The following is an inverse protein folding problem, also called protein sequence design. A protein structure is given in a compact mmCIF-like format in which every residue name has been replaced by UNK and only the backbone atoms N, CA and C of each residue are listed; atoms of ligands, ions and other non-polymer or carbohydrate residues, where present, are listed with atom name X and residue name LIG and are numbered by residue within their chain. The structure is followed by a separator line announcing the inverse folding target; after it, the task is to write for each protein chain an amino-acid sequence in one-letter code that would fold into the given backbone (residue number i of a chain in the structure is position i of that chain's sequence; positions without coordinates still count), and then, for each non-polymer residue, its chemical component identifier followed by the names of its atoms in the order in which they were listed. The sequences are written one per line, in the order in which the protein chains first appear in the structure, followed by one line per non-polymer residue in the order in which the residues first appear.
data_IF_590885449463
#
_entry.id   IF_590885449463
#
_cell.length_a   1.000
_cell.length_b   1.000
_cell.length_c   1.000
_cell.angle_alpha   90.00
_cell.angle_beta   90.00
_cell.angle_gamma   90.00
#
_symmetry.space_group_name_H-M   'P 1'
#
loop_
_entity.id
_entity.type
_entity.pdbx_description
1 polymer ?
#
# COMPACT_ATOMS: atom_id res chain seq x y z
N UNK A 1 1.57 5.01 8.24
CA UNK A 1 0.23 4.13 7.67
C UNK A 1 -1.08 4.57 8.18
N UNK A 2 -1.24 5.37 8.97
CA UNK A 2 -2.91 6.36 9.17
C UNK A 2 -3.50 6.15 7.77
N UNK A 3 -2.71 7.03 6.59
CA UNK A 3 -3.78 6.89 5.20
C UNK A 3 -4.26 5.92 4.84
N UNK A 4 -3.23 4.76 4.72
CA UNK A 4 -3.67 3.28 4.62
C UNK A 4 -4.66 3.07 5.39
N UNK A 5 -4.74 2.71 6.63
CA UNK A 5 -5.82 2.88 6.87
C UNK A 5 -7.19 3.41 7.23
N UNK A 6 -7.27 4.47 6.87
CA UNK A 6 -8.30 5.59 5.96
C UNK A 6 -8.44 4.77 4.62
N UNK A 7 -7.94 4.46 3.87
CA UNK A 7 -8.31 3.88 2.41
C UNK A 7 -9.04 2.79 2.80
N UNK A 8 -8.35 1.83 3.79
CA UNK A 8 -9.07 0.57 3.56
C UNK A 8 -10.28 0.52 4.25
N UNK A 9 -10.48 2.15 5.48
CA UNK A 9 -11.65 1.63 6.01
C UNK A 9 -12.60 2.52 5.07
N UNK A 10 -12.17 2.76 4.18
CA UNK A 10 -13.25 3.87 3.25
C UNK A 10 -13.86 2.62 1.74
N UNK A 11 -12.57 1.87 1.53
CA UNK A 11 -12.95 0.42 0.71
C UNK A 11 -13.78 -0.76 1.58
N UNK A 12 -13.92 -1.26 2.66
CA UNK A 12 -14.15 -1.91 3.56
C UNK A 12 -16.63 -0.95 3.43
N UNK A 13 -16.32 0.16 3.65
CA UNK A 13 -17.28 0.86 3.68
C UNK A 13 -18.56 0.73 2.35
N UNK A 14 -17.44 0.81 1.64
CA UNK A 14 -17.95 0.12 0.11
C UNK A 14 -18.79 -1.11 -0.02
N UNK A 15 -18.46 -2.09 0.89
CA UNK A 15 -19.06 -3.00 0.90
C UNK A 15 -18.44 -4.21 -0.36
N UNK A 16 -17.61 -4.29 -1.24
CA UNK A 16 -17.19 -4.94 -2.34
C UNK A 16 -17.96 -6.49 -1.81
N UNK A 17 -17.98 -7.09 -3.27
CA UNK A 17 -18.60 -8.54 -3.33
C UNK A 17 -17.06 -9.45 -3.31
N UNK A 18 -16.28 -9.46 -3.40
CA UNK A 18 -15.41 -10.43 -3.92
C UNK A 18 -14.03 -9.69 -2.82
N UNK A 19 -13.93 -8.72 -2.06
CA UNK A 19 -12.83 -8.06 -1.31
C UNK A 19 -12.47 -7.18 -2.52
N UNK A 20 -12.04 -7.34 -3.13
CA UNK A 20 -10.84 -6.72 -3.73
C UNK A 20 -11.87 -5.91 -5.04
N UNK A 21 -12.93 -6.33 -5.70
CA UNK A 21 -13.54 -5.91 -6.86
C UNK A 21 -15.01 -5.31 -6.21
N UNK A 22 -15.03 -3.97 -6.63
CA UNK A 22 -16.36 -3.15 -6.86
C UNK A 22 -17.24 -3.02 -7.97
N UNK A 23 -18.50 -3.37 -8.78
CA UNK A 23 -19.49 -3.31 -9.98
C UNK A 23 -19.16 -1.81 -9.96
N UNK A 24 -18.82 -1.46 -11.00
CA UNK A 24 -19.43 -0.14 -11.88
C UNK A 24 -20.42 0.19 -11.29
N UNK A 25 -21.82 0.21 -11.20
CA UNK A 25 -23.08 0.25 -10.50
C UNK A 25 -22.97 1.10 -8.99
N UNK A 26 -21.63 0.77 -8.63
CA UNK A 26 -21.02 1.36 -7.48
C UNK A 26 -20.17 2.83 -7.22
N UNK A 27 -20.00 3.15 -8.89
CA UNK A 27 -18.83 4.16 -8.80
C UNK A 27 -19.50 5.85 -8.26
N UNK A 28 -20.57 5.77 -7.63
CA UNK A 28 -21.10 6.83 -7.58
C UNK A 28 -21.03 6.68 -6.23
N UNK A 29 -20.90 5.86 -5.47
CA UNK A 29 -20.39 5.94 -3.92
C UNK A 29 -18.89 5.71 -3.47
N UNK A 30 -17.63 5.63 -5.05
CA UNK A 30 -16.43 5.74 -4.87
C UNK A 30 -16.54 7.44 -4.83
N UNK A 31 -17.03 7.99 -5.28
CA UNK A 31 -17.09 9.81 -5.62
C UNK A 31 -17.62 9.85 -4.96
N UNK A 32 -18.63 9.94 -3.90
CA UNK A 32 -19.06 10.42 -2.23
C UNK A 32 -18.44 10.43 -2.01
N UNK A 33 -17.60 9.07 -1.38
CA UNK A 33 -16.50 8.88 -0.68
C UNK A 33 -15.23 9.81 -0.60
N UNK A 34 -15.01 10.20 -1.93
CA UNK A 34 -13.38 10.75 -2.29
C UNK A 34 -14.15 12.28 -2.42
N UNK A 35 -15.61 13.05 -1.89
CA UNK A 35 -15.88 14.10 -1.75
C UNK A 35 -15.85 14.47 -0.31
N UNK A 36 -16.41 13.19 0.06
CA UNK A 36 -16.91 13.41 1.90
C UNK A 36 -15.50 13.82 2.76
N UNK A 37 -14.50 13.12 1.80
CA UNK A 37 -13.11 13.40 2.25
C UNK A 37 -12.82 15.07 2.03
N UNK A 38 -12.72 14.95 1.16
CA UNK A 38 -12.10 16.45 0.74
C UNK A 38 -13.31 17.33 1.95
N UNK A 39 -14.55 17.49 2.15
CA UNK A 39 -15.05 18.37 2.55
C UNK A 39 -14.97 18.02 3.81
N UNK A 40 -14.33 16.89 4.95
CA UNK A 40 -13.72 16.81 5.87
C UNK A 40 -12.31 17.57 6.04
N UNK A 41 -11.83 17.37 4.97
CA UNK A 41 -10.37 18.24 5.36
C UNK A 41 -10.75 19.66 5.58
N UNK A 42 -11.69 19.92 5.17
CA UNK A 42 -12.02 21.70 5.28
C UNK A 42 -12.18 22.47 6.39
N UNK A 43 -11.60 21.88 7.46
CA UNK A 43 -11.42 22.52 9.08
C UNK A 43 -9.99 22.92 8.91
N UNK A 44 -9.12 21.62 8.41
CA UNK A 44 -7.26 21.50 9.08
C UNK A 44 -6.67 22.18 7.92
N UNK A 45 -7.61 21.97 5.89
CA UNK A 45 -6.19 22.04 5.40
C UNK A 45 -6.76 23.60 4.30
N UNK A 46 -5.58 23.74 3.67
CA UNK A 46 -5.90 25.49 3.13
C UNK A 46 -6.78 25.27 1.93
N UNK A 47 -7.25 26.30 2.17
CA UNK A 47 -8.69 26.71 0.86
C UNK A 47 -8.04 26.31 -0.74
N UNK A 48 -6.52 26.28 -0.94
CA UNK A 48 -5.93 26.06 -2.42
C UNK A 48 -5.51 24.61 -2.33
N UNK A 49 -5.50 23.82 -1.64
CA UNK A 49 -5.56 22.43 -1.38
C UNK A 49 -6.44 21.83 -1.78
N UNK A 50 -7.52 22.04 -1.11
CA UNK A 50 -9.32 21.66 -0.94
C UNK A 50 -9.11 21.62 -2.77
N UNK A 51 -9.03 23.24 -3.15
CA UNK A 51 -9.57 23.47 -4.15
C UNK A 51 -8.69 22.20 -5.56
N UNK A 52 -7.24 22.21 -5.33
CA UNK A 52 -6.72 21.05 -6.00
C UNK A 52 -7.00 19.84 -6.05
N UNK A 53 -7.70 19.17 -5.18
CA UNK A 53 -8.01 17.86 -4.79
C UNK A 53 -9.58 17.45 -5.11
N UNK A 54 -10.45 18.69 -5.14
CA UNK A 54 -11.66 19.22 -5.74
C UNK A 54 -11.66 18.95 -7.61
N UNK A 55 -10.32 19.22 -8.04
CA UNK A 55 -10.19 19.31 -9.51
C UNK A 55 -10.06 18.04 -9.75
N UNK A 56 -9.48 16.79 -9.12
CA UNK A 56 -9.70 15.61 -9.19
C UNK A 56 -10.91 15.18 -9.58
N UNK A 57 -12.43 15.44 -9.02
CA UNK A 57 -13.54 15.04 -9.39
C UNK A 57 -14.17 15.62 -10.55
N UNK A 58 -14.06 16.90 -10.79
CA UNK A 58 -14.31 17.46 -11.86
C UNK A 58 -14.00 17.28 -13.14
N UNK A 59 -15.44 17.38 -14.03
CA UNK A 59 -14.96 16.84 -15.31
C UNK A 59 -13.95 17.86 -16.26
N UNK A 60 -13.01 17.58 -16.92
CA UNK A 60 -11.96 18.63 -17.78
C UNK A 60 -13.20 18.74 -18.70
N UNK A 61 -12.91 19.96 -19.18
CA UNK A 61 -14.10 20.91 -20.45
C UNK A 61 -13.29 20.77 -21.83
N UNK A 62 -12.38 19.53 -22.10
CA UNK A 62 -12.28 18.48 -23.39
C UNK A 62 -13.25 18.08 -23.75
N UNK A 63 -13.14 18.71 -24.92
CA UNK A 63 -14.34 18.09 -26.20
C UNK A 63 -14.30 16.80 -26.95
N UNK A 64 -13.51 15.53 -25.93
CA UNK A 64 -13.24 14.05 -26.20
C UNK A 64 -14.31 13.54 -25.66
N UNK A 65 -15.26 12.28 -26.19
CA UNK A 65 -15.88 11.80 -25.71
C UNK A 65 -15.36 11.05 -24.59
N UNK A 66 -14.26 10.64 -24.41
CA UNK A 66 -13.51 9.87 -23.16
C UNK A 66 -12.40 10.59 -22.64
N UNK A 67 -12.32 12.05 -22.85
CA UNK A 67 -11.09 12.69 -22.73
C UNK A 67 -11.74 13.91 -21.76
N UNK A 68 -13.36 13.64 -21.44
CA UNK A 68 -13.89 14.36 -20.40
C UNK A 68 -14.54 13.98 -19.03
N UNK A 69 -13.88 12.56 -18.73
CA UNK A 69 -13.96 11.67 -17.39
C UNK A 69 -12.86 12.38 -16.34
N UNK A 70 -13.38 12.86 -14.84
CA UNK A 70 -12.50 13.42 -13.99
C UNK A 70 -11.36 12.36 -13.97
N UNK A 71 -10.15 12.93 -13.50
CA UNK A 71 -8.80 12.80 -13.73
C UNK A 71 -8.93 11.37 -12.20
N UNK A 72 -9.54 11.56 -11.13
CA UNK A 72 -10.28 10.05 -10.37
C UNK A 72 -10.44 9.24 -10.85
N UNK A 73 -11.74 9.14 -12.04
CA UNK A 73 -12.29 8.32 -12.70
C UNK A 73 -11.46 7.60 -13.29
N UNK A 74 -10.65 8.34 -13.85
CA UNK A 74 -9.38 7.75 -15.43
C UNK A 74 -8.31 7.03 -14.65
N UNK A 75 -7.60 7.21 -12.66
CA UNK A 75 -7.31 6.11 -12.00
C UNK A 75 -8.31 4.98 -11.69
N UNK A 76 -9.19 4.60 -11.84
CA UNK A 76 -10.12 3.73 -11.36
C UNK A 76 -9.83 2.75 -12.84
N UNK A 77 -9.41 3.12 -13.78
CA UNK A 77 -9.61 2.46 -15.23
C UNK A 77 -10.52 1.79 -15.57
N UNK A 78 -11.84 2.34 -15.43
CA UNK A 78 -12.80 0.93 -15.68
C UNK A 78 -12.91 0.73 -17.41
N UNK A 79 -11.85 1.38 -18.12
CA UNK A 79 -12.13 0.63 -19.88
C UNK A 79 -11.41 0.13 -19.93
N UNK A 80 -10.01 -0.44 -18.94
CA UNK A 80 -8.92 -1.50 -19.58
C UNK A 80 -9.63 -3.24 -20.19
N UNK A 81 -11.04 -3.05 -19.67
CA UNK A 81 -11.39 -4.54 -20.23
C UNK A 81 -12.32 -4.58 -21.17
N UNK A 82 -12.27 -3.61 -22.08
CA UNK A 82 -12.58 -3.48 -23.20
C UNK A 82 -12.27 -4.41 -24.24
N UNK A 83 -11.13 -4.39 -24.64
CA UNK A 83 -9.97 -4.73 -25.47
C UNK A 83 -9.64 -6.16 -25.32
N UNK A 84 -9.86 -6.76 -24.20
CA UNK A 84 -9.65 -8.16 -23.98
C UNK A 84 -10.69 -9.20 -24.43
N UNK A 85 -11.79 -8.86 -24.76
CA UNK A 85 -12.74 -9.12 -24.95
C UNK A 85 -12.61 -9.72 -26.56
N UNK A 86 -11.93 -8.90 -27.69
CA UNK A 86 -11.72 -8.78 -29.05
C UNK A 86 -10.58 -10.08 -29.64
N UNK A 87 -10.14 -10.40 -28.70
CA UNK A 87 -9.01 -11.26 -29.10
C UNK A 87 -9.20 -12.79 -28.18
N UNK A 88 -10.09 -13.61 -27.96
CA UNK A 88 -10.73 -14.97 -27.50
C UNK A 88 -12.10 -15.17 -27.63
N UNK A 89 -12.98 -16.21 -28.23
CA UNK A 89 -13.82 -16.55 -28.38
C UNK A 89 -14.45 -16.75 -27.40
N UNK A 90 -15.90 -16.59 -26.87
CA UNK A 90 -16.73 -17.53 -26.03
C UNK A 90 -16.08 -18.41 -24.96
N UNK A 91 -16.21 -17.60 -23.63
CA UNK A 91 -16.55 -17.69 -22.59
C UNK A 91 -15.81 -17.04 -21.19
N UNK A 92 -15.35 -15.53 -21.72
CA UNK A 92 -15.52 -14.83 -20.68
C UNK A 92 -16.56 -14.49 -19.55
N UNK A 93 -17.43 -15.04 -19.23
CA UNK A 93 -18.14 -14.41 -17.91
C UNK A 93 -18.30 -13.49 -17.03
N UNK A 94 -19.24 -13.09 -17.87
CA UNK A 94 -20.01 -11.69 -16.98
C UNK A 94 -19.20 -10.79 -16.16
N UNK A 95 -17.41 -10.58 -16.36
CA UNK A 95 -16.53 -9.42 -16.04
C UNK A 95 -16.98 -8.33 -16.07
N UNK A 96 -18.21 -7.20 -15.25
CA UNK A 96 -18.80 -6.03 -16.06
C UNK A 96 -17.27 -5.27 -15.54
N UNK A 97 -17.80 -3.74 -16.12
CA UNK A 97 -16.61 -2.77 -15.49
C UNK A 97 -16.65 -2.52 -13.90
N UNK A 98 -15.06 -2.82 -13.31
CA UNK A 98 -15.24 -2.82 -12.00
C UNK A 98 -13.75 -1.65 -11.19
N UNK A 99 -14.29 -1.41 -10.13
CA UNK A 99 -13.05 -0.84 -9.95
C UNK A 99 -12.10 -1.63 -8.86
N UNK A 100 -11.08 -2.14 -9.51
CA UNK A 100 -10.46 -2.99 -8.40
C UNK A 100 -9.22 -2.09 -7.55
N UNK A 101 -9.38 -2.72 -6.16
CA UNK A 101 -9.12 -1.92 -5.02
C UNK A 101 -7.45 -1.29 -5.20
N UNK A 102 -6.50 -1.68 -6.09
CA UNK A 102 -5.16 -1.52 -5.96
C UNK A 102 -6.06 0.26 -7.05
N UNK A 103 -6.50 0.39 -7.79
CA UNK A 103 -6.32 1.28 -8.10
C UNK A 103 -7.87 2.51 -7.56
N UNK A 104 -8.33 1.80 -6.95
CA UNK A 104 -8.89 2.62 -5.58
C UNK A 104 -7.78 3.11 -4.86
N UNK A 105 -7.15 2.47 -4.50
CA UNK A 105 -5.91 2.91 -3.60
C UNK A 105 -5.39 4.09 -3.99
N UNK A 106 -4.59 3.84 -5.62
CA UNK A 106 -3.86 4.70 -6.49
C UNK A 106 -4.56 5.84 -6.08
N UNK A 107 -6.00 5.82 -6.71
CA UNK A 107 -6.97 7.42 -6.71
C UNK A 107 -6.74 8.33 -5.51
N UNK A 108 -7.13 7.38 -4.12
CA UNK A 108 -7.52 7.37 -2.83
C UNK A 108 -5.87 7.92 -2.40
N UNK A 109 -5.02 7.70 -2.63
CA UNK A 109 -3.83 7.79 -1.95
C UNK A 109 -3.74 9.50 -2.65
N UNK A 110 -3.61 9.70 -4.29
CA UNK A 110 -3.16 10.84 -4.77
C UNK A 110 -4.20 12.24 -3.89
N UNK A 111 -5.77 12.04 -3.97
CA UNK A 111 -6.45 12.66 -3.40
C UNK A 111 -5.44 12.99 -1.95
N UNK A 112 -5.26 12.13 -1.32
CA UNK A 112 -4.56 12.31 0.36
C UNK A 112 -3.39 13.33 -0.30
N UNK A 113 -2.32 12.93 -1.03
CA UNK A 113 -1.66 13.52 -1.45
C UNK A 113 -1.77 15.44 -1.71
N UNK A 114 -2.49 15.50 -2.04
CA UNK A 114 -3.19 16.81 -3.05
C UNK A 114 -3.84 17.93 -1.49
N UNK A 115 -4.27 16.98 -0.51
CA UNK A 115 -5.12 17.50 0.55
C UNK A 115 -3.59 17.74 1.82
N UNK A 116 -2.48 17.45 1.76
CA UNK A 116 -1.41 17.45 2.96
C UNK A 116 -0.04 17.80 1.71
N UNK A 117 -0.26 18.69 0.81
CA UNK A 117 0.86 18.96 0.09
C UNK A 117 1.98 20.29 1.24
N UNK A 118 2.15 20.17 1.89
CA UNK A 118 2.54 21.48 2.88
C UNK A 118 3.69 21.13 3.39
N UNK A 119 3.72 20.05 4.44
CA UNK A 119 4.59 19.64 5.34
C UNK A 119 5.03 18.06 5.95
N UNK A 120 3.62 17.50 5.97
CA UNK A 120 3.74 16.25 6.83
C UNK A 120 3.66 15.18 5.66
N UNK A 121 4.07 15.14 4.29
CA UNK A 121 4.61 14.70 3.52
C UNK A 121 5.52 13.99 3.86
N UNK A 122 6.72 14.96 4.43
CA UNK A 122 8.22 14.90 4.73
C UNK A 122 8.66 13.65 5.82
N UNK A 123 7.56 13.42 6.47
CA UNK A 123 7.58 12.60 7.61
C UNK A 123 6.84 11.56 7.55
N UNK A 124 6.75 11.04 6.11
CA UNK A 124 5.64 9.72 5.73
C UNK A 124 6.33 8.52 6.25
N UNK A 125 6.01 7.34 6.92
CA UNK A 125 6.63 6.14 7.43
C UNK A 125 6.90 5.15 6.12
N UNK A 126 8.04 4.91 5.97
CA UNK A 126 9.21 4.55 4.81
C UNK A 126 8.62 2.93 4.12
N UNK A 127 7.65 2.27 5.51
CA UNK A 127 7.08 1.19 4.67
C UNK A 127 5.60 1.68 4.00
N UNK A 128 5.00 2.54 3.91
CA UNK A 128 3.87 3.54 3.56
C UNK A 128 4.43 3.56 2.16
N UNK A 129 5.37 3.83 1.57
CA UNK A 129 6.01 4.50 0.61
C UNK A 129 6.28 2.91 -0.21
N UNK A 130 6.99 1.91 0.36
CA UNK A 130 7.55 0.32 0.09
C UNK A 130 6.32 -0.17 -0.62
N UNK A 131 4.65 0.42 -0.01
CA UNK A 131 3.59 -0.69 0.09
C UNK A 131 3.08 0.06 -1.54
N UNK A 132 3.32 1.52 -1.42
CA UNK A 132 2.63 2.21 -2.65
C UNK A 132 3.67 2.08 -3.75
N UNK A 133 5.51 1.49 -3.72
CA UNK A 133 5.64 1.17 -4.92
C UNK A 133 5.35 -0.31 -5.53
N UNK A 134 5.56 -0.85 -4.29
CA UNK A 134 4.93 -2.58 -4.93
C UNK A 134 3.57 -2.45 -5.51
N UNK A 135 2.20 -1.71 -5.17
CA UNK A 135 1.24 -1.48 -5.48
C UNK A 135 1.45 -0.89 -6.96
N UNK A 136 2.39 0.01 -7.38
CA UNK A 136 2.64 0.57 -8.52
C UNK A 136 2.93 -0.51 -9.44
N UNK A 137 4.12 -1.04 -9.06
CA UNK A 137 4.75 -2.23 -9.62
C UNK A 137 3.40 -3.36 -10.73
N UNK A 138 3.08 -3.75 -9.33
CA UNK A 138 1.79 -4.87 -9.74
C UNK A 138 0.71 -4.29 -11.20
N UNK A 139 0.02 -2.88 -10.91
CA UNK A 139 -0.64 -2.03 -11.58
C UNK A 139 -0.12 -1.74 -13.31
N UNK A 140 1.40 -1.26 -13.13
CA UNK A 140 1.93 -1.17 -14.32
C UNK A 140 1.77 -2.76 -14.56
N UNK A 141 2.59 -3.68 -14.05
CA UNK A 141 2.53 -5.24 -14.63
C UNK A 141 1.04 -5.58 -15.50
N UNK A 142 0.23 -5.11 -14.40
CA UNK A 142 -1.38 -5.87 -14.81
C UNK A 142 -1.76 -5.04 -16.10
N UNK A 143 -1.35 -3.61 -16.47
CA UNK A 143 -1.28 -3.16 -17.83
C UNK A 143 -1.03 -4.16 -19.13
N UNK A 144 0.45 -4.80 -18.90
CA UNK A 144 0.51 -5.80 -20.17
C UNK A 144 0.08 -7.22 -19.71
N UNK A 145 -0.51 -7.68 -21.09
CA UNK A 145 -1.44 -8.52 -21.30
C UNK A 145 -0.71 -10.31 -20.66
N UNK A 146 -1.05 -11.12 -20.02
CA UNK A 146 -0.04 -12.05 -19.58
C UNK A 146 0.74 -11.93 -18.69
N UNK A 147 1.33 -11.04 -18.26
CA UNK A 147 2.42 -10.37 -17.69
C UNK A 147 2.66 -10.82 -16.00
N UNK A 148 1.17 -10.71 -15.82
CA UNK A 148 0.96 -10.64 -14.20
C UNK A 148 0.79 -12.27 -14.13
N UNK A 149 1.97 -13.06 -12.89
CA UNK A 149 2.01 -14.57 -13.34
C UNK A 149 2.35 -14.40 -11.57
N UNK A 150 1.71 -16.00 -10.60
CA UNK A 150 2.18 -16.00 -9.54
C UNK A 150 3.97 -15.77 -9.22
N UNK A 151 4.61 -16.34 -9.65
CA UNK A 151 5.91 -16.19 -9.61
C UNK A 151 6.56 -14.80 -9.87
N UNK A 152 6.11 -13.83 -10.79
CA UNK A 152 6.63 -12.44 -10.81
C UNK A 152 6.28 -11.67 -9.64
N UNK A 153 4.97 -12.18 -8.97
CA UNK A 153 4.32 -11.87 -8.21
C UNK A 153 5.23 -11.92 -6.61
N UNK A 154 5.34 -13.59 -6.50
CA UNK A 154 6.50 -13.64 -5.55
C UNK A 154 7.56 -12.97 -5.57
N UNK A 155 8.83 -12.90 -6.62
CA UNK A 155 9.92 -12.48 -6.75
C UNK A 155 9.91 -10.75 -6.34
N UNK A 156 8.64 -10.17 -6.69
CA UNK A 156 8.46 -8.75 -6.74
C UNK A 156 8.34 -8.69 -4.93
N UNK A 157 7.16 -9.40 -4.21
CA UNK A 157 7.32 -9.46 -2.68
C UNK A 157 8.94 -9.62 -2.36
N UNK A 158 9.44 -10.41 -2.78
CA UNK A 158 10.84 -10.42 -1.97
C UNK A 158 11.74 -9.95 -1.99
N UNK A 159 11.81 -9.18 -3.45
CA UNK A 159 12.59 -7.71 -3.49
C UNK A 159 12.33 -6.73 -2.43
N UNK A 160 10.95 -6.36 -2.54
CA UNK A 160 10.68 -5.17 -1.85
C UNK A 160 10.58 -5.75 0.00
N UNK A 161 11.23 -6.72 0.37
CA UNK A 161 11.29 -6.96 1.57
C UNK A 161 12.45 -7.00 1.45
N UNK A 162 13.85 -7.48 1.00
CA UNK A 162 14.99 -7.38 0.69
C UNK A 162 15.37 -5.55 0.77
N UNK A 163 14.61 -4.75 0.20
CA UNK A 163 14.95 -3.14 0.24
C UNK A 163 14.27 -2.20 0.70
N UNK A 164 13.64 -3.33 2.50
CA UNK A 164 12.61 -2.68 3.49
C UNK A 164 13.51 -2.50 4.76
N UNK A 165 12.94 -1.15 5.28
CA UNK A 165 13.17 -0.62 6.36
C UNK A 165 12.95 -1.87 7.57
N UNK A 166 11.63 -2.47 7.58
CA UNK A 166 11.17 -3.35 8.13
C UNK A 166 10.54 -5.15 7.20
N UNK A 167 11.65 -5.71 7.21
CA UNK A 167 11.72 -7.20 6.57
C UNK A 167 10.91 -7.73 6.91
N UNK A 168 10.64 -7.78 8.08
CA UNK A 168 9.90 -8.96 8.93
C UNK A 168 8.35 -8.76 8.80
N UNK A 169 7.89 -7.20 8.38
CA UNK A 169 6.57 -6.51 8.13
C UNK A 169 6.35 -8.03 6.70
N UNK A 170 7.02 -7.67 6.15
CA UNK A 170 7.14 -8.43 4.80
C UNK A 170 6.83 -9.78 4.18
N UNK A 171 7.26 -10.75 5.44
CA UNK A 171 7.55 -12.10 5.71
C UNK A 171 5.60 -12.64 5.54
N UNK A 172 4.92 -12.29 6.49
CA UNK A 172 3.63 -13.05 6.36
C UNK A 172 2.85 -12.50 4.40
N UNK A 173 3.26 -11.46 4.10
CA UNK A 173 2.85 -11.42 2.71
C UNK A 173 3.73 -12.16 1.48
N UNK A 174 4.87 -12.37 1.75
CA UNK A 174 5.58 -13.33 1.14
C UNK A 174 5.32 -14.73 1.22
N UNK A 175 5.08 -15.32 2.66
CA UNK A 175 4.67 -16.93 2.35
C UNK A 175 2.89 -16.71 1.86
N UNK A 176 2.09 -15.83 2.15
CA UNK A 176 0.76 -15.76 1.19
C UNK A 176 0.76 -15.82 -0.19
N UNK A 177 1.77 -15.24 -0.58
CA UNK A 177 2.15 -14.99 -2.43
C UNK A 177 2.63 -16.29 -2.57
N UNK A 178 3.33 -17.49 -2.10
CA UNK A 178 3.66 -18.28 -2.52
C UNK A 178 3.19 -19.73 -3.04
N UNK A 179 1.81 -20.08 -2.53
CA UNK A 179 1.27 -20.84 -3.22
C UNK A 179 0.64 -20.19 -4.41
N UNK A 180 0.58 -19.40 -5.06
CA UNK A 180 0.17 -18.59 -6.35
C UNK A 180 1.60 -19.10 -6.80
N UNK A 181 2.50 -18.96 -6.92
CA UNK A 181 3.71 -19.16 -7.68
C UNK A 181 3.93 -20.46 -7.93
N UNK A 182 3.20 -21.40 -6.82
CA UNK A 182 3.29 -23.02 -7.03
C UNK A 182 2.56 -23.96 -7.62
N UNK A 183 1.72 -23.09 -8.24
CA UNK A 183 0.00 -24.04 -8.87
C UNK A 183 0.74 -24.55 -10.05
N UNK A 184 1.40 -25.26 -10.14
CA UNK A 184 1.99 -26.49 -10.75
C UNK A 184 0.87 -27.45 -10.91
N UNK A 185 0.60 -27.48 -12.91
CA UNK A 185 0.23 -28.68 -13.40
C UNK A 185 -0.69 -29.79 -12.59
N UNK A 186 -1.13 -29.83 -11.08
CA UNK A 186 -2.32 -30.92 -11.24
C UNK A 186 -3.67 -30.34 -11.68
N UNK A 187 -4.00 -31.04 -12.81
CA UNK A 187 -5.70 -31.47 -12.90
C UNK A 187 -5.62 -31.29 -14.55
N UNK A 188 -5.03 -32.20 -14.93
CA UNK A 188 -6.08 -32.87 -15.96
C UNK A 188 -5.40 -34.49 -16.36
N UNK A 189 -5.64 -35.56 -14.98
CA UNK A 189 -5.46 -36.62 -15.55
C UNK A 189 -6.50 -37.28 -16.01
N UNK A 190 -7.12 -36.63 -17.31
CA UNK A 190 -7.72 -37.65 -18.20
C UNK A 190 -7.44 -37.32 -19.69
N UNK A 191 -6.41 -37.98 -20.27
CA UNK A 191 -6.63 -38.33 -22.09
C UNK A 191 -5.07 -38.72 -21.68
N UNK A 192 -4.92 -39.94 -22.46
CA UNK A 192 -3.66 -40.56 -22.62
C UNK A 192 -3.97 -40.23 -24.01
N UNK A 193 -3.52 -39.04 -24.62
CA UNK A 193 -3.16 -38.88 -26.01
C UNK A 193 -1.79 -39.21 -26.31
N UNK A 194 -1.38 -39.19 -27.17
CA UNK A 194 0.25 -39.52 -27.73
C UNK A 194 1.13 -38.21 -28.00
N UNK A 195 2.06 -38.21 -26.75
CA UNK A 195 3.05 -37.56 -26.72
C UNK A 195 3.68 -36.74 -27.82
N UNK A 196 2.90 -35.66 -28.87
CA UNK A 196 4.22 -34.95 -29.73
C UNK A 196 4.98 -33.68 -29.25
N UNK A 197 6.28 -33.95 -29.68
CA UNK A 197 7.10 -33.11 -28.83
C UNK A 197 6.89 -31.44 -28.72
N UNK A 198 6.50 -30.73 -28.16
CA UNK A 198 5.97 -29.79 -28.42
C UNK A 198 5.34 -29.29 -27.48
N UNK A 199 6.01 -29.98 -25.81
CA UNK A 199 5.34 -29.61 -24.85
C UNK A 199 6.19 -28.72 -23.19
N UNK A 200 6.95 -27.79 -24.35
CA UNK A 200 7.71 -26.94 -23.73
C UNK A 200 7.03 -25.32 -23.11
N UNK A 201 5.84 -24.57 -23.58
CA UNK A 201 5.54 -24.10 -23.12
C UNK A 201 4.53 -24.56 -21.74
N UNK A 202 5.02 -24.50 -20.70
CA UNK A 202 4.19 -24.86 -19.54
C UNK A 202 3.87 -23.29 -19.32
N UNK A 203 2.26 -23.30 -19.54
CA UNK A 203 1.74 -21.89 -19.64
C UNK A 203 1.68 -21.11 -18.20
N UNK A 204 2.27 -20.44 -17.43
CA UNK A 204 2.28 -19.84 -16.77
C UNK A 204 0.98 -19.30 -16.19
N UNK A 205 0.81 -19.67 -15.41
CA UNK A 205 -0.69 -19.45 -14.84
C UNK A 205 -0.95 -18.25 -14.92
N UNK A 206 -1.44 -16.96 -15.57
CA UNK A 206 -1.73 -15.57 -15.46
C UNK A 206 -2.55 -15.31 -14.28
N UNK A 207 -2.28 -14.58 -13.74
CA UNK A 207 -3.12 -13.90 -12.36
C UNK A 207 -3.98 -12.84 -12.58
N UNK A 208 -5.34 -12.73 -12.03
CA UNK A 208 -6.24 -12.07 -12.17
C UNK A 208 -5.25 -10.46 -11.46
N UNK A 209 -5.58 -9.68 -11.63
CA UNK A 209 -5.55 -8.48 -10.59
C UNK A 209 -6.06 -8.29 -8.71
N UNK A 210 -7.47 -9.40 -9.21
CA UNK A 210 -7.97 -9.78 -8.23
C UNK A 210 -7.54 -11.01 -7.03
N UNK A 211 -6.60 -11.73 -7.92
CA UNK A 211 -6.37 -13.03 -6.73
C UNK A 211 -4.44 -12.33 -6.65
N UNK A 212 -4.26 -11.60 -7.48
CA UNK A 212 -2.84 -10.84 -6.74
C UNK A 212 -3.25 -9.55 -5.31
N UNK A 213 -4.39 -9.29 -5.41
CA UNK A 213 -4.56 -8.05 -4.54
C UNK A 213 -5.47 -9.16 -3.60
N UNK A 214 -5.89 -10.14 -2.92
CA UNK A 214 -6.20 -11.09 -1.78
C UNK A 214 -5.25 -10.63 -0.81
N UNK A 215 -4.12 -11.33 -1.04
CA UNK A 215 -3.10 -11.36 0.11
C UNK A 215 -2.55 -10.55 0.63
N UNK A 216 -2.52 -9.10 -0.46
CA UNK A 216 -2.26 -7.52 0.15
C UNK A 216 -3.17 -6.77 1.08
N UNK A 217 -4.57 -7.43 0.45
CA UNK A 217 -5.32 -6.49 1.77
C UNK A 217 -5.67 -6.92 2.95
N UNK A 218 -5.76 -8.11 2.89
CA UNK A 218 -5.08 -8.72 4.21
C UNK A 218 -3.88 -8.21 4.79
N UNK A 219 -2.92 -8.51 4.30
CA UNK A 219 -1.33 -7.77 5.14
C UNK A 219 -1.74 -6.44 5.18
N UNK A 220 -2.12 -5.48 4.31
CA UNK A 220 -2.30 -4.34 4.26
C UNK A 220 -3.27 -3.97 6.16
N UNK A 221 -4.13 -4.81 5.84
CA UNK A 221 -5.38 -4.43 7.42
C UNK A 221 -4.33 -4.59 8.75
N UNK A 222 -3.31 -5.93 8.70
CA UNK A 222 -2.31 -6.02 9.66
C UNK A 222 -1.56 -5.23 9.90
N UNK A 223 -1.04 -4.78 8.72
CA UNK A 223 -0.11 -3.37 9.00
C UNK A 223 -0.80 -2.13 9.19
N UNK A 224 -2.08 -1.92 8.71
CA UNK A 224 -2.51 -0.41 9.50
C UNK A 224 -2.83 -0.91 10.54
N UNK A 225 -2.89 -1.70 11.38
CA UNK A 225 -3.23 -2.08 12.39
C UNK A 225 -2.03 -1.90 13.55
N UNK A 226 -1.33 -2.33 12.96
CA UNK A 226 0.21 -2.58 14.12
C UNK A 226 0.82 -1.29 14.03
N UNK A 227 1.02 -0.66 13.20
CA UNK A 227 1.76 0.48 12.72
C UNK A 227 0.79 2.01 13.20
N UNK A 228 -0.56 1.72 12.74
CA UNK A 228 -1.29 2.96 13.81
C UNK A 228 -1.73 2.81 15.42
N UNK A 229 -1.80 1.47 15.66
CA UNK A 229 -1.86 1.40 17.26
C UNK A 229 -1.69 0.38 17.92
N UNK A 230 -0.59 -0.37 17.22
CA UNK A 230 -0.39 -1.88 17.51
C UNK A 230 1.02 -1.55 18.76
N UNK A 231 2.01 -2.77 18.24
CA UNK A 231 3.24 -3.09 19.06
C UNK A 231 4.53 -1.80 18.30
N UNK A 232 3.87 -1.81 16.75
CA UNK A 232 5.50 -0.94 15.71
C UNK A 232 4.99 -0.09 16.27
N UNK A 233 4.16 0.77 16.51
CA UNK A 233 3.08 1.94 16.94
C UNK A 233 3.77 2.28 17.68
N UNK A 234 3.48 1.20 18.92
CA UNK A 234 4.39 1.60 20.54
C UNK A 234 5.81 2.05 20.19
N UNK A 235 6.71 0.75 19.63
CA UNK A 235 8.13 1.40 19.78
C UNK A 235 8.05 2.77 18.91
N UNK A 236 7.86 2.70 17.88
CA UNK A 236 8.54 4.30 17.13
C UNK A 236 7.75 5.34 18.25
N UNK A 237 6.87 5.71 18.79
CA UNK A 237 6.30 6.10 19.54
C UNK A 237 7.56 6.79 20.75
N UNK A 238 7.78 5.50 21.37
CA UNK A 238 8.61 5.33 22.75
C UNK A 238 10.40 5.65 22.38
N UNK A 239 10.36 5.76 20.67
CA UNK A 239 11.61 6.21 20.00
C UNK A 239 12.11 8.01 19.72
N UNK A 240 10.77 8.09 19.19
CA UNK A 240 10.75 9.58 18.86
C UNK A 240 10.14 10.74 19.98
N UNK A 241 9.71 9.57 20.98
CA UNK A 241 9.94 10.66 22.49
C UNK A 241 11.07 10.83 23.06
N UNK A 242 11.73 10.30 23.03
CA UNK A 242 13.24 9.67 23.71
C UNK A 242 14.15 10.54 22.80
N UNK A 243 14.05 10.33 21.47
CA UNK A 243 15.11 11.03 20.69
C UNK A 243 14.95 12.23 19.96
N UNK A 244 13.34 12.86 20.05
CA UNK A 244 13.22 13.85 19.50
C UNK A 244 13.20 13.80 18.28
N UNK A 245 13.29 12.51 17.05
CA UNK A 245 13.37 12.13 16.05
C UNK A 245 12.12 12.82 15.07
N UNK A 246 12.71 12.02 13.94
CA UNK A 246 11.19 12.10 13.38
C UNK A 246 10.58 10.78 13.18
N UNK A 247 9.55 10.86 12.94
CA UNK A 247 8.66 9.13 12.49
C UNK A 247 9.52 8.23 11.54
N UNK A 248 9.77 8.89 10.38
CA UNK A 248 10.89 8.37 9.40
C UNK A 248 12.21 7.84 10.06
N UNK A 249 12.73 8.57 10.91
CA UNK A 249 14.30 8.14 11.31
C UNK A 249 13.82 7.05 12.56
N UNK A 250 12.63 6.85 13.52
CA UNK A 250 12.38 6.14 14.33
C UNK A 250 12.21 4.76 13.66
N UNK A 251 11.66 4.92 12.68
CA UNK A 251 11.04 3.72 11.56
C UNK A 251 13.11 2.86 11.70
N UNK A 252 13.48 4.25 10.41
CA UNK A 252 14.78 3.42 10.03
C UNK A 252 16.08 2.89 11.20
N UNK A 253 15.99 3.75 12.66
CA UNK A 253 16.72 2.98 13.12
C UNK A 253 15.89 2.10 14.44
N UNK A 254 14.81 2.00 14.29
CA UNK A 254 14.19 0.51 14.56
C UNK A 254 14.27 -1.00 13.89
N UNK A 255 14.29 -0.63 12.56
CA UNK A 255 14.29 -1.13 11.46
C UNK A 255 15.68 -1.92 11.56
N UNK A 256 16.67 -1.14 11.44
CA UNK A 256 18.12 -1.78 11.60
C UNK A 256 18.68 -2.69 12.86
N UNK A 257 17.78 -2.36 14.11
CA UNK A 257 17.95 -2.42 15.03
C UNK A 257 16.81 -3.80 15.47
N UNK A 258 16.42 -4.53 14.37
CA UNK A 258 15.38 -5.45 14.30
C UNK A 258 14.39 -5.14 15.90
N UNK A 259 13.91 -4.03 15.40
CA UNK A 259 12.55 -3.78 16.26
C UNK A 259 12.69 -3.65 18.12
N UNK A 260 14.31 -3.22 18.29
CA UNK A 260 14.66 -3.12 19.90
C UNK A 260 14.80 -1.54 20.15
N UNK A 261 14.06 -1.13 20.78
CA UNK A 261 13.89 -0.21 20.63
C UNK A 261 14.92 0.27 22.18
N UNK A 262 15.77 -0.49 23.01
CA UNK A 262 17.24 0.04 23.68
C UNK A 262 18.14 0.20 22.86
N UNK A 263 17.93 -0.83 21.74
CA UNK A 263 19.45 -0.81 20.69
C UNK A 263 19.37 0.60 19.67
N UNK A 264 18.28 0.65 19.50
CA UNK A 264 17.89 1.56 18.54
C UNK A 264 18.30 2.87 19.62
N UNK A 265 17.89 3.12 20.53
CA UNK A 265 18.47 4.41 21.30
C UNK A 265 19.85 4.57 21.68
N UNK A 266 20.81 3.54 21.97
CA UNK A 266 22.27 3.16 22.20
C UNK A 266 22.69 3.21 20.74
N UNK A 267 22.27 3.36 19.45
CA UNK A 267 22.52 3.69 18.24
C UNK A 267 22.85 5.04 18.13
N UNK A 268 21.17 5.29 18.32
CA UNK A 268 20.80 7.36 18.25
C UNK A 268 22.18 7.93 18.86
N UNK A 269 22.10 7.48 20.03
CA UNK A 269 22.75 8.70 20.92
C UNK A 269 24.59 8.18 20.84
N UNK A 270 24.90 7.17 20.29
CA UNK A 270 25.86 6.30 20.36
C UNK A 270 26.35 7.21 18.95
N UNK A 271 26.02 7.15 18.37
CA UNK A 271 26.69 7.61 16.56
C UNK A 271 26.43 9.70 16.77
N UNK A 272 26.03 10.02 17.51
CA UNK A 272 25.92 11.39 17.74
C UNK A 272 26.93 12.01 18.36
N UNK A 273 28.05 11.26 19.08
CA UNK A 273 29.31 11.79 19.28
C UNK A 273 30.57 12.13 17.99
N UNK A 274 29.76 13.14 17.00
CA UNK A 274 31.32 14.20 17.13
C UNK A 274 31.92 14.63 18.32
N UNK A 275 32.99 14.30 18.22
CA UNK A 275 34.52 15.24 18.93
C UNK A 275 33.87 16.26 18.79
N UNK A 276 32.92 16.89 19.53
CA UNK A 276 33.37 18.94 19.10
C UNK A 276 32.10 19.38 17.94
N UNK A 277 30.97 19.40 18.87
CA UNK A 277 30.39 20.79 18.63
C UNK A 277 29.27 20.62 19.71
N UNK A 278 28.94 21.54 21.11
CA UNK A 278 28.38 21.16 22.17
C UNK A 278 26.97 22.26 21.85
N UNK A 279 26.04 21.52 21.46
CA UNK A 279 24.44 22.02 20.85
C UNK A 279 24.01 22.41 22.26
N UNK A 280 23.36 23.20 22.41
CA UNK A 280 22.85 23.53 23.51
C UNK A 280 21.30 22.80 24.07
N UNK A 281 21.32 22.07 24.58
CA UNK A 281 20.21 21.56 25.45
C UNK A 281 19.18 22.89 25.74
N UNK A 282 17.93 23.09 25.50
CA UNK A 282 17.10 23.58 25.69
C UNK A 282 16.14 22.55 26.62
N UNK A 283 16.52 22.69 28.25
CA UNK A 283 16.31 21.82 28.78
C UNK A 283 14.54 21.56 29.02
N UNK A 284 14.29 20.57 28.99
CA UNK A 284 12.92 19.93 29.42
C UNK A 284 13.22 18.78 30.25
N UNK A 285 13.66 18.43 31.59
CA UNK A 285 13.92 17.87 32.55
C UNK A 285 12.24 17.12 32.18
N UNK A 286 12.32 15.28 31.68
CA UNK A 286 11.86 14.31 32.02
C UNK A 286 12.07 13.82 33.17
N UNK A 287 11.02 14.35 34.25
CA UNK A 287 10.71 13.06 35.33
C UNK A 287 10.06 12.09 35.10
N UNK A 288 10.71 10.93 34.83
CA UNK A 288 9.90 9.75 34.87
C UNK A 288 9.92 9.36 36.31
N UNK A 289 8.54 9.28 36.93
CA UNK A 289 7.97 9.05 38.09
C UNK A 289 7.23 7.79 37.70
N UNK A 290 8.59 6.96 37.88
CA UNK A 290 7.99 5.10 37.24
C UNK A 290 9.58 4.32 38.23
N UNK A 291 9.55 3.68 39.28
CA UNK A 291 10.41 2.81 39.78
C UNK A 291 12.11 3.86 40.05
N UNK A 292 11.98 3.84 41.15
CA UNK A 292 13.38 3.63 42.14
C UNK A 292 13.96 2.57 42.23
N UNK A 293 14.79 1.92 41.40
CA UNK A 293 16.25 1.16 41.36
C UNK A 293 16.77 1.34 42.54
N UNK A 294 16.85 0.79 43.84
CA UNK A 294 17.60 0.53 44.90
C UNK A 294 19.06 0.13 44.52
N UNK A 295 19.77 0.91 44.64
CA UNK A 295 21.58 0.59 44.42
C UNK A 295 21.92 -0.55 44.96
N UNK A 296 21.80 -1.80 45.83
CA UNK A 296 22.03 -2.02 47.08
C UNK A 296 21.20 -3.57 47.06
N UNK A 297 20.51 -4.24 45.81
CA UNK A 297 20.25 -5.62 45.63
C UNK A 297 21.07 -6.49 44.25
#
# INVERSE_FOLDING_TARGET
MEYVGLILADWEALRPELRAVLPESRLQQVLDRADARINAASATTAAAQQRDARSLLVAGSSSGQLEGAPLFVRMLRLDSLRDALLMDGEQSLAGGRAVHFLRFWQAMQELFRRLNSTSEQKDEEPLAEEMAALRDAILRRAESPGSLSGAWLQEQVAAARAMSADEAAWVPLEQAVAPLGETRGSDSHCEEGPAGPGNEKRRRRQLSLEEATLPLMTWLRDMAEDYGSGCRAAKVQAVRDVAGCSLREACFDLGAQGWDVEAALVRHFGGQNPVGEARPSTGSGWSTHGAKLRRSE
#
